data_IF_303110375344
#
_entry.id   IF_303110375344
#
_cell.length_a   1.000
_cell.length_b   1.000
_cell.length_c   1.000
_cell.angle_alpha   90.00
_cell.angle_beta   90.00
_cell.angle_gamma   90.00
#
_symmetry.space_group_name_H-M   'P 1'
#
loop_
_entity.id
_entity.type
_entity.pdbx_description
1 polymer ?
#
# COMPACT_ATOMS: atom_id res chain seq x y z
N UNK A 1 -35.97 70.12 -31.98
CA UNK A 1 -35.93 68.43 -32.28
C UNK A 1 -34.97 67.47 -32.43
N UNK A 2 -34.40 66.82 -31.27
CA UNK A 2 -33.04 65.74 -31.51
C UNK A 2 -33.77 64.70 -31.29
N UNK A 3 -33.19 63.86 -32.22
CA UNK A 3 -33.38 62.32 -31.86
C UNK A 3 -32.37 61.95 -31.19
N UNK A 4 -32.74 60.92 -30.22
CA UNK A 4 -31.63 60.23 -29.26
C UNK A 4 -31.19 58.62 -30.01
N UNK A 5 -30.13 58.45 -30.43
CA UNK A 5 -29.82 56.98 -30.91
C UNK A 5 -29.35 56.11 -29.67
N UNK A 6 -30.52 55.24 -28.89
CA UNK A 6 -29.82 54.23 -28.53
C UNK A 6 -28.72 53.38 -29.19
N UNK A 7 -27.55 52.93 -28.17
CA UNK A 7 -26.38 51.92 -28.81
C UNK A 7 -26.51 50.51 -27.89
N UNK A 8 -27.64 49.60 -28.59
CA UNK A 8 -27.09 48.05 -27.81
C UNK A 8 -25.78 47.70 -28.12
N UNK A 9 -25.17 47.48 -27.47
CA UNK A 9 -23.71 46.89 -27.30
C UNK A 9 -23.82 45.45 -26.20
N UNK A 10 -24.52 44.39 -26.44
CA UNK A 10 -24.77 43.06 -25.75
C UNK A 10 -23.00 42.09 -25.76
N UNK A 11 -22.93 42.73 -24.75
CA UNK A 11 -21.22 41.96 -24.70
C UNK A 11 -21.31 40.49 -24.13
N UNK A 12 -21.62 39.43 -25.20
CA UNK A 12 -21.80 37.97 -25.25
C UNK A 12 -20.31 37.32 -24.51
N UNK A 13 -20.46 37.87 -22.67
CA UNK A 13 -19.39 36.39 -22.50
C UNK A 13 -19.09 35.21 -22.90
N UNK A 14 -18.33 34.65 -23.16
CA UNK A 14 -17.83 33.25 -24.17
C UNK A 14 -17.61 32.83 -22.99
N UNK A 15 -18.29 31.45 -22.19
CA UNK A 15 -18.42 30.42 -20.91
C UNK A 15 -17.27 29.94 -21.36
N UNK A 16 -16.34 29.79 -21.14
CA UNK A 16 -15.05 28.88 -20.97
C UNK A 16 -16.01 27.70 -20.43
N UNK A 17 -15.56 26.26 -21.18
CA UNK A 17 -16.19 25.10 -21.26
C UNK A 17 -14.86 24.52 -19.91
N UNK A 18 -16.08 23.97 -19.23
CA UNK A 18 -15.02 23.11 -18.07
C UNK A 18 -14.61 21.70 -18.59
N UNK A 19 -13.07 21.62 -18.49
CA UNK A 19 -12.58 20.01 -18.94
C UNK A 19 -13.61 18.92 -18.77
N UNK A 20 -13.38 18.83 -19.28
CA UNK A 20 -14.04 17.18 -19.19
C UNK A 20 -13.41 16.06 -18.15
N UNK A 21 -14.05 15.48 -17.79
CA UNK A 21 -13.28 14.49 -16.76
C UNK A 21 -12.14 13.85 -17.67
N UNK A 22 -11.17 13.67 -17.04
CA UNK A 22 -10.41 12.75 -17.34
C UNK A 22 -10.97 10.70 -16.98
N UNK A 23 -10.96 10.36 -17.86
CA UNK A 23 -11.17 8.75 -17.56
C UNK A 23 -10.08 8.38 -17.03
N UNK A 24 -10.29 8.19 -15.13
CA UNK A 24 -9.76 7.64 -14.39
C UNK A 24 -9.82 6.12 -14.96
N UNK A 25 -8.13 5.34 -15.13
CA UNK A 25 -8.55 3.72 -15.35
C UNK A 25 -8.55 3.38 -14.00
N UNK A 26 -9.47 1.91 -14.13
CA UNK A 26 -10.17 1.35 -13.46
C UNK A 26 -8.96 0.38 -12.35
N UNK A 27 -7.54 -0.16 -13.10
CA UNK A 27 -6.44 -0.39 -12.22
C UNK A 27 -5.66 1.14 -12.15
N UNK A 28 -5.06 1.45 -11.48
CA UNK A 28 -3.86 2.73 -11.15
C UNK A 28 -2.77 2.08 -11.87
N UNK A 29 -1.73 2.70 -12.76
CA UNK A 29 -0.43 2.57 -12.90
C UNK A 29 0.36 1.82 -12.06
N UNK A 30 0.81 0.69 -12.09
CA UNK A 30 1.58 -0.02 -11.04
C UNK A 30 1.42 -0.78 -10.50
N UNK A 31 -0.33 -0.87 -10.01
CA UNK A 31 -0.81 -1.75 -9.38
C UNK A 31 -1.37 -2.82 -10.13
N UNK A 32 -1.89 -4.05 -9.41
CA UNK A 32 -2.86 -5.28 -9.81
C UNK A 32 -4.50 -5.05 -9.52
N UNK A 33 -4.75 -5.86 -10.12
CA UNK A 33 -6.34 -5.76 -9.98
C UNK A 33 -6.45 -6.06 -8.13
N UNK A 34 -6.12 -7.01 -7.59
CA UNK A 34 -5.81 -7.25 -6.13
C UNK A 34 -4.29 -6.67 -5.81
N UNK A 35 -4.63 -5.48 -4.42
CA UNK A 35 -3.42 -4.96 -4.28
C UNK A 35 -3.47 -5.24 -2.70
N UNK A 36 -3.00 -6.16 -1.76
CA UNK A 36 -3.09 -6.49 -0.17
C UNK A 36 -2.84 -5.36 0.38
N UNK A 37 -3.91 -4.93 1.71
CA UNK A 37 -3.77 -3.78 2.60
C UNK A 37 -3.46 -4.65 3.95
N UNK A 38 -2.26 -4.49 4.63
CA UNK A 38 -2.02 -4.55 5.36
C UNK A 38 -1.79 -3.40 6.87
N UNK A 39 -2.72 -4.27 7.78
CA UNK A 39 -3.20 -3.48 8.89
C UNK A 39 -1.68 -3.49 9.92
N UNK A 40 -1.69 -2.19 10.47
CA UNK A 40 -0.05 -2.26 10.99
C UNK A 40 -0.38 -2.27 12.55
N UNK A 41 0.10 -2.31 13.47
CA UNK A 41 0.36 -1.96 15.35
C UNK A 41 1.31 -0.92 15.30
N UNK A 42 2.15 -1.34 14.57
CA UNK A 42 3.36 0.21 14.52
C UNK A 42 3.77 0.05 12.94
N UNK A 43 2.97 1.20 12.13
CA UNK A 43 3.13 1.10 11.16
C UNK A 43 4.76 1.80 10.57
N UNK A 44 5.36 2.45 10.97
CA UNK A 44 6.29 3.49 10.65
C UNK A 44 7.41 2.53 11.17
N UNK A 45 7.49 1.79 11.99
CA UNK A 45 8.66 0.82 12.14
C UNK A 45 8.06 -0.68 11.32
N UNK A 46 7.16 -0.78 10.76
CA UNK A 46 7.05 -1.84 9.56
C UNK A 46 7.69 -1.05 8.32
N UNK A 47 7.32 0.17 8.16
CA UNK A 47 8.24 0.45 6.74
C UNK A 47 9.61 0.50 6.78
N UNK A 48 10.14 0.77 8.00
CA UNK A 48 12.09 0.56 8.10
C UNK A 48 11.91 -1.00 7.86
N UNK A 49 11.20 -2.11 8.63
CA UNK A 49 11.67 -3.41 8.88
C UNK A 49 11.92 -4.14 7.12
N UNK A 50 10.45 -3.40 6.84
CA UNK A 50 10.20 -4.50 5.11
C UNK A 50 11.33 -3.74 4.28
N UNK A 51 11.48 -2.72 4.04
CA UNK A 51 13.04 -1.74 3.09
C UNK A 51 14.20 -2.73 3.99
N UNK A 52 14.41 -2.87 5.29
CA UNK A 52 15.30 -4.29 5.74
C UNK A 52 15.10 -5.26 5.04
N UNK A 53 14.10 -6.31 5.41
CA UNK A 53 13.81 -7.45 5.11
C UNK A 53 13.45 -8.08 3.86
N UNK A 54 12.95 -7.31 3.17
CA UNK A 54 12.50 -7.91 1.79
C UNK A 54 12.57 -6.48 0.46
N UNK A 55 13.51 -5.86 0.98
CA UNK A 55 14.05 -4.89 0.18
C UNK A 55 13.24 -3.93 -0.58
N UNK A 56 11.47 -3.55 0.26
CA UNK A 56 10.80 -2.58 0.01
C UNK A 56 11.12 -1.09 -0.18
N UNK A 57 10.35 -0.58 -1.39
CA UNK A 57 10.65 0.63 -1.62
C UNK A 57 9.43 1.37 -1.57
N UNK A 58 9.59 2.33 -0.39
CA UNK A 58 8.48 3.12 -0.51
C UNK A 58 8.22 3.79 -1.40
N UNK A 59 6.76 3.95 -1.66
CA UNK A 59 6.29 4.83 -2.76
C UNK A 59 5.19 5.92 -2.34
N UNK A 60 4.71 5.87 -1.41
CA UNK A 60 3.61 6.88 -1.15
C UNK A 60 3.63 6.77 0.57
N UNK A 61 3.10 8.17 1.61
CA UNK A 61 3.36 7.52 2.83
C UNK A 61 2.63 9.03 3.19
N UNK A 62 1.38 8.45 4.16
CA UNK A 62 0.39 9.87 4.62
C UNK A 62 0.60 9.59 6.02
N UNK A 63 1.16 10.25 6.35
CA UNK A 63 0.78 10.04 8.31
C UNK A 63 -0.77 10.76 8.58
N UNK A 64 -0.96 10.14 10.22
CA UNK A 64 -1.86 10.75 10.73
C UNK A 64 -1.40 11.18 12.55
N UNK A 65 -2.34 11.60 13.21
CA UNK A 65 -1.96 11.88 14.28
C UNK A 65 -1.36 11.26 15.28
N UNK A 66 -0.32 11.65 16.21
CA UNK A 66 0.39 10.81 16.78
C UNK A 66 1.42 9.85 16.69
N UNK A 67 2.23 10.40 14.88
CA UNK A 67 3.20 9.48 14.17
C UNK A 67 2.68 8.42 14.06
N UNK A 68 1.39 8.20 13.90
CA UNK A 68 1.18 6.76 13.04
C UNK A 68 0.69 7.11 11.60
N UNK A 69 0.94 6.14 10.72
CA UNK A 69 0.58 5.71 9.38
C UNK A 69 -1.07 5.83 9.30
N UNK A 70 -1.47 6.72 8.08
CA UNK A 70 -2.86 6.65 7.97
C UNK A 70 -2.57 5.66 6.58
N UNK A 71 -1.72 5.65 5.73
CA UNK A 71 -1.49 5.42 4.33
C UNK A 71 -0.62 5.23 4.08
N UNK A 72 0.34 4.10 3.55
CA UNK A 72 1.67 3.89 3.26
C UNK A 72 1.35 3.07 2.00
N UNK A 73 2.43 3.24 1.00
CA UNK A 73 2.54 2.09 -0.09
C UNK A 73 4.09 1.85 -0.52
N UNK A 74 4.21 0.48 0.23
CA UNK A 74 5.53 -0.32 -0.45
C UNK A 74 5.61 -0.84 -1.91
N UNK A 75 6.51 -1.24 -2.25
CA UNK A 75 6.96 -2.21 -3.70
C UNK A 75 7.53 -3.00 -3.04
N UNK A 76 7.50 -4.17 -3.03
CA UNK A 76 8.49 -5.45 -3.29
C UNK A 76 8.68 -6.15 -4.30
N UNK A 77 9.28 -6.62 -5.03
CA UNK A 77 9.64 -7.03 -6.33
C UNK A 77 8.81 -6.15 -7.38
N UNK A 78 7.44 -6.52 -8.23
CA UNK A 78 6.78 -6.02 -9.32
C UNK A 78 5.49 -5.97 -8.35
N UNK A 79 5.19 -5.89 -7.54
CA UNK A 79 4.02 -5.80 -6.39
C UNK A 79 4.16 -4.98 -5.32
N UNK A 80 2.97 -3.82 -5.60
CA UNK A 80 2.17 -2.91 -4.53
C UNK A 80 1.84 -3.63 -3.57
N UNK A 81 2.16 -3.17 -2.26
CA UNK A 81 1.63 -3.55 -0.86
C UNK A 81 0.82 -1.88 -0.35
N UNK A 82 -0.07 -2.05 0.11
CA UNK A 82 -0.62 -0.84 0.85
C UNK A 82 -0.78 -1.00 2.71
N UNK A 83 -0.50 -0.43 3.33
CA UNK A 83 -0.55 -0.83 4.48
C UNK A 83 -1.43 0.55 5.47
N UNK A 84 -1.36 0.42 6.74
CA UNK A 84 -2.03 1.52 7.92
C UNK A 84 -2.06 1.18 8.71
N UNK A 85 -1.64 1.92 10.20
CA UNK A 85 -2.20 1.32 11.00
C UNK A 85 -3.31 1.19 11.70
N UNK A 86 -3.72 0.39 12.51
CA UNK A 86 -4.78 0.12 12.92
C UNK A 86 -5.47 1.12 13.78
N UNK A 87 -6.56 2.04 13.74
CA UNK A 87 -7.04 3.02 14.44
C UNK A 87 -8.70 2.35 15.16
N UNK A 88 -8.53 2.49 16.25
CA UNK A 88 -9.95 2.39 17.05
C UNK A 88 -11.16 3.24 16.48
N UNK A 89 -11.76 2.17 15.63
CA UNK A 89 -13.10 2.19 14.51
C UNK A 89 -13.89 1.18 14.82
N UNK A 90 -15.30 1.34 15.18
CA UNK A 90 -16.29 -0.22 15.83
C UNK A 90 -15.74 -0.91 14.31
N UNK A 91 -15.73 -0.75 13.07
CA UNK A 91 -15.56 -1.63 12.30
C UNK A 91 -14.42 -1.46 11.23
N UNK A 92 -12.98 -1.05 11.79
CA UNK A 92 -11.86 -0.98 11.32
C UNK A 92 -11.17 -2.58 11.45
N UNK A 93 -10.04 -2.24 10.41
CA UNK A 93 -9.11 -3.39 10.67
C UNK A 93 -8.25 -3.69 11.53
N UNK A 94 -8.06 -4.73 12.01
CA UNK A 94 -7.28 -4.98 12.91
C UNK A 94 -5.68 -5.65 13.03
N UNK A 95 -4.81 -4.97 13.86
CA UNK A 95 -3.49 -5.48 13.07
C UNK A 95 -3.54 -6.97 13.90
N UNK A 96 -2.53 -8.38 13.12
CA UNK A 96 -2.57 -9.54 13.71
C UNK A 96 -2.54 -9.95 15.18
N UNK A 97 -1.70 -8.87 15.98
CA UNK A 97 -1.49 -8.48 16.91
C UNK A 97 -2.45 -8.10 18.12
N UNK A 98 -3.57 -7.75 17.56
CA UNK A 98 -4.79 -7.38 18.02
C UNK A 98 -6.03 -8.38 18.25
N UNK A 99 -5.69 -9.11 17.28
CA UNK A 99 -6.74 -10.44 16.75
C UNK A 99 -5.89 -11.58 17.63
N UNK A 100 -4.69 -11.52 17.61
CA UNK A 100 -4.26 -12.83 18.56
C UNK A 100 -3.76 -13.78 17.24
N UNK A 101 -3.66 -13.28 15.98
CA UNK A 101 -3.52 -14.16 14.61
C UNK A 101 -3.44 -13.36 13.29
N UNK A 102 -3.14 -14.33 12.70
CA UNK A 102 -3.66 -13.75 10.81
C UNK A 102 -4.17 -14.79 10.15
N UNK A 103 -5.19 -14.34 9.43
CA UNK A 103 -5.92 -15.55 8.69
C UNK A 103 -5.85 -15.30 7.49
N UNK A 104 -4.61 -14.44 6.79
CA UNK A 104 -4.23 -14.84 5.44
C UNK A 104 -2.48 -14.29 5.48
N UNK A 105 -2.03 -14.96 4.42
CA UNK A 105 -0.50 -14.65 4.16
C UNK A 105 -0.15 -14.31 2.57
N UNK A 106 1.51 -13.49 2.81
CA UNK A 106 1.64 -12.89 1.75
C UNK A 106 2.32 -14.20 1.15
N UNK A 107 2.28 -14.30 -0.14
CA UNK A 107 3.32 -15.34 -0.62
C UNK A 107 4.05 -14.90 -1.50
N UNK A 108 5.53 -14.26 -1.25
CA UNK A 108 6.44 -13.72 -2.21
C UNK A 108 7.46 -14.77 -2.66
N UNK A 109 7.43 -14.52 -4.06
CA UNK A 109 8.00 -15.18 -5.40
C UNK A 109 9.81 -14.37 -4.91
N UNK A 110 11.06 -15.00 -4.73
CA UNK A 110 12.20 -14.14 -4.83
C UNK A 110 13.06 -15.21 -5.75
N UNK A 111 14.15 -14.67 -6.15
CA UNK A 111 15.43 -15.24 -7.16
C UNK A 111 15.91 -16.06 -6.10
N UNK A 112 16.31 -16.00 -4.82
CA UNK A 112 17.16 -16.83 -3.72
C UNK A 112 16.11 -16.50 -2.30
N UNK A 113 15.69 -17.99 -1.97
CA UNK A 113 14.99 -18.49 -0.88
C UNK A 113 16.06 -18.16 0.34
N UNK A 114 17.11 -19.02 0.78
CA UNK A 114 17.99 -19.02 1.71
C UNK A 114 18.06 -17.73 1.58
N UNK A 115 18.54 -16.86 1.03
CA UNK A 115 19.68 -15.65 1.25
C UNK A 115 18.22 -14.47 1.67
N UNK A 116 17.17 -14.60 1.03
CA UNK A 116 16.02 -13.95 1.58
C UNK A 116 15.31 -14.33 2.73
N UNK A 117 15.26 -15.67 3.46
CA UNK A 117 14.92 -16.03 4.30
C UNK A 117 15.53 -15.18 5.64
N UNK A 118 17.05 -15.85 5.42
CA UNK A 118 18.14 -15.35 6.01
C UNK A 118 17.80 -14.31 6.29
N UNK A 119 18.09 -12.72 5.70
CA UNK A 119 17.88 -11.55 6.18
C UNK A 119 16.57 -11.14 6.18
N UNK A 120 15.53 -11.85 6.14
CA UNK A 120 14.27 -11.35 6.82
C UNK A 120 14.44 -12.01 8.37
N UNK A 121 14.64 -13.09 8.73
CA UNK A 121 15.26 -13.47 10.13
C UNK A 121 16.16 -12.35 10.94
N UNK A 122 17.01 -11.99 9.70
CA UNK A 122 18.05 -11.28 10.69
C UNK A 122 17.82 -9.90 10.89
N UNK A 123 16.58 -9.14 10.30
CA UNK A 123 16.06 -8.47 9.99
C UNK A 123 14.82 -8.21 11.38
N UNK A 124 14.51 -9.57 11.71
CA UNK A 124 13.32 -9.43 13.11
C UNK A 124 12.70 -10.95 12.46
N UNK A 125 12.27 -11.39 11.76
CA UNK A 125 11.25 -12.26 11.02
C UNK A 125 11.23 -13.44 12.16
N UNK A 126 10.84 -14.26 12.74
CA UNK A 126 10.07 -15.59 13.70
C UNK A 126 10.26 -16.47 11.90
N UNK A 127 11.08 -17.59 12.01
CA UNK A 127 11.34 -18.60 11.27
C UNK A 127 10.59 -19.57 12.01
N UNK A 128 9.32 -20.18 10.75
CA UNK A 128 8.18 -21.14 10.81
C UNK A 128 8.71 -22.56 10.65
N UNK A 129 9.14 -22.18 8.76
CA UNK A 129 9.89 -23.17 8.47
C UNK A 129 11.07 -22.83 7.77
N UNK A 130 12.20 -23.33 8.06
CA UNK A 130 13.00 -23.18 6.93
C UNK A 130 13.16 -24.05 5.58
N UNK A 131 13.92 -22.88 5.14
CA UNK A 131 13.53 -22.74 3.46
C UNK A 131 14.35 -24.68 3.19
N UNK A 132 12.96 -24.91 2.61
CA UNK A 132 13.05 -26.67 1.99
C UNK A 132 12.17 -26.99 1.01
N UNK A 133 12.87 -27.53 -0.22
CA UNK A 133 12.65 -28.12 -1.45
C UNK A 133 10.87 -28.78 -1.26
N UNK A 134 10.27 -28.28 -1.77
CA UNK A 134 8.84 -28.89 -1.85
C UNK A 134 8.12 -29.72 -2.48
N UNK A 135 7.51 -30.70 -2.60
CA UNK A 135 6.76 -32.00 -3.86
C UNK A 135 6.57 -31.19 -4.61
N UNK A 136 6.00 -29.69 -5.06
CA UNK A 136 5.61 -29.00 -6.06
C UNK A 136 6.68 -28.19 -6.92
N UNK A 137 8.06 -28.30 -6.90
CA UNK A 137 9.17 -27.85 -7.02
C UNK A 137 9.60 -26.69 -6.82
N UNK A 138 8.98 -25.87 -5.83
CA UNK A 138 9.53 -24.83 -5.29
C UNK A 138 10.32 -25.43 -4.09
N UNK A 139 11.45 -23.97 -3.98
CA UNK A 139 12.15 -24.12 -2.45
C UNK A 139 11.74 -23.29 -1.47
N UNK A 140 10.92 -23.15 -0.50
CA UNK A 140 10.01 -22.74 0.20
C UNK A 140 10.48 -22.29 1.70
N UNK A 141 9.99 -21.10 2.31
CA UNK A 141 9.95 -21.49 4.08
C UNK A 141 9.21 -20.44 3.71
N UNK A 142 8.65 -20.32 5.56
CA UNK A 142 8.18 -19.48 6.19
C UNK A 142 8.30 -18.53 7.28
N UNK A 143 7.89 -17.90 7.73
CA UNK A 143 8.54 -16.52 8.53
C UNK A 143 6.59 -15.83 8.90
N UNK A 144 7.00 -15.86 10.15
CA UNK A 144 6.67 -14.61 10.80
C UNK A 144 6.77 -13.11 10.84
N UNK A 145 6.20 -12.03 10.41
CA UNK A 145 7.20 -10.72 10.43
C UNK A 145 6.66 -10.11 12.04
N UNK A 146 7.57 -9.65 12.79
CA UNK A 146 7.28 -8.52 13.95
C UNK A 146 5.96 -8.27 14.12
N UNK A 147 5.37 -7.85 13.08
CA UNK A 147 3.55 -7.28 13.10
C UNK A 147 2.26 -8.60 13.41
N UNK A 148 3.01 -9.57 13.13
CA UNK A 148 2.47 -10.89 13.28
C UNK A 148 1.55 -11.42 11.74
N UNK A 149 2.36 -11.04 10.56
CA UNK A 149 1.55 -11.35 9.13
C UNK A 149 2.54 -12.23 8.49
N UNK A 150 1.86 -13.51 8.11
CA UNK A 150 2.57 -14.43 7.32
C UNK A 150 2.89 -14.10 6.21
#
# INVERSE_FOLDING_TARGET
MAKAKKSKAAGRSKRAKRPAPRKVSAIPAGFHAVTPYLTMSDGARALEFYGKAFGAKLRMRMDAPGGRIGHAEIKIGDSVIMMGDEFPQPDGTKAPSSLGGSSSSLFVYVPNVDASFKRAVDAGCRGVMPPTDMFWGDRFGRLIDPFGHH
#
